data_IF_906756273500
#
_entry.id   IF_906756273500
#
_cell.length_a   1.000
_cell.length_b   1.000
_cell.length_c   1.000
_cell.angle_alpha   90.00
_cell.angle_beta   90.00
_cell.angle_gamma   90.00
#
_symmetry.space_group_name_H-M   'P 1'
#
loop_
_entity.id
_entity.type
_entity.pdbx_description
1 polymer ?
#
# COMPACT_ATOMS: atom_id res chain seq x y z
N UNK A 1 59.78 -51.94 -20.59
CA UNK A 1 58.55 -51.50 -21.35
C UNK A 1 59.07 -49.96 -21.78
N UNK A 2 59.31 -49.44 -22.79
CA UNK A 2 59.10 -49.98 -24.24
C UNK A 2 57.78 -48.50 -24.22
N UNK A 3 58.43 -47.55 -24.80
CA UNK A 3 57.64 -46.29 -25.86
C UNK A 3 56.22 -45.90 -25.15
N UNK A 4 56.59 -44.65 -25.76
CA UNK A 4 55.78 -43.16 -25.69
C UNK A 4 54.70 -42.99 -26.68
N UNK A 5 54.38 -41.80 -27.43
CA UNK A 5 52.69 -41.49 -27.78
C UNK A 5 52.21 -41.30 -29.26
N UNK A 6 51.17 -40.14 -29.29
CA UNK A 6 50.84 -40.06 -30.93
C UNK A 6 49.45 -40.86 -30.91
N UNK A 7 48.91 -40.25 -31.84
CA UNK A 7 48.09 -39.12 -32.79
C UNK A 7 46.93 -39.34 -33.31
N UNK A 8 45.73 -38.11 -32.80
CA UNK A 8 45.52 -36.99 -34.32
C UNK A 8 44.67 -38.04 -35.60
N UNK A 9 43.81 -37.19 -36.37
CA UNK A 9 42.84 -37.55 -37.05
C UNK A 9 41.91 -38.32 -36.95
N UNK A 10 40.66 -37.59 -37.93
CA UNK A 10 40.32 -36.87 -39.20
C UNK A 10 38.89 -36.45 -39.28
N UNK A 11 38.14 -36.00 -39.62
CA UNK A 11 37.33 -34.73 -40.38
C UNK A 11 37.12 -35.96 -41.91
N UNK A 12 36.06 -35.50 -42.47
CA UNK A 12 35.51 -35.43 -43.53
C UNK A 12 35.11 -37.04 -43.93
N UNK A 13 33.80 -36.78 -44.24
CA UNK A 13 33.53 -37.07 -45.81
C UNK A 13 31.44 -36.85 -45.81
N UNK A 14 31.40 -35.48 -47.03
CA UNK A 14 31.11 -35.70 -48.17
C UNK A 14 29.65 -36.37 -48.26
N UNK A 15 28.95 -35.51 -49.02
CA UNK A 15 28.38 -34.89 -50.22
C UNK A 15 27.23 -34.83 -49.91
N UNK A 16 26.20 -33.96 -50.94
CA UNK A 16 25.97 -33.54 -51.96
C UNK A 16 24.96 -32.23 -52.05
N UNK A 17 25.25 -31.09 -52.58
CA UNK A 17 24.63 -30.89 -54.45
C UNK A 17 22.66 -30.84 -54.29
N UNK A 18 22.27 -30.23 -54.47
CA UNK A 18 22.57 -28.40 -55.35
C UNK A 18 20.95 -27.95 -55.34
N UNK A 19 20.66 -26.36 -55.76
CA UNK A 19 20.27 -25.71 -56.37
C UNK A 19 18.73 -26.45 -57.10
N UNK A 20 17.64 -25.01 -56.71
CA UNK A 20 17.04 -24.55 -57.93
C UNK A 20 15.87 -23.08 -57.13
N UNK A 21 16.70 -22.26 -56.68
CA UNK A 21 15.70 -20.83 -56.91
C UNK A 21 14.16 -21.30 -57.97
N UNK A 22 13.38 -19.81 -57.92
CA UNK A 22 12.75 -19.33 -58.78
C UNK A 22 11.11 -19.11 -58.80
N UNK A 23 10.75 -18.26 -57.47
CA UNK A 23 9.59 -17.00 -58.24
C UNK A 23 8.57 -17.36 -58.32
N UNK A 24 7.70 -16.69 -57.95
CA UNK A 24 6.59 -15.93 -58.54
C UNK A 24 5.41 -17.37 -59.22
N UNK A 25 3.85 -17.04 -59.02
CA UNK A 25 2.79 -16.20 -59.41
C UNK A 25 2.27 -16.22 -58.82
N UNK A 26 1.26 -14.98 -58.88
CA UNK A 26 -0.17 -14.60 -58.83
C UNK A 26 -0.94 -15.31 -59.41
N UNK A 27 -2.21 -15.27 -59.18
CA UNK A 27 -3.35 -15.31 -59.66
C UNK A 27 -4.37 -16.68 -58.94
N UNK A 28 -5.78 -16.77 -58.71
CA UNK A 28 -7.04 -16.52 -58.68
C UNK A 28 -7.64 -15.39 -57.92
N UNK A 29 -8.22 -14.24 -58.51
CA UNK A 29 -9.25 -13.60 -57.77
C UNK A 29 -11.01 -13.72 -57.75
N UNK A 30 -11.50 -14.30 -56.89
CA UNK A 30 -13.19 -13.85 -57.36
C UNK A 30 -13.95 -14.30 -58.13
N UNK A 31 -15.75 -14.44 -57.84
CA UNK A 31 -16.30 -14.39 -56.47
C UNK A 31 -17.62 -15.35 -56.38
N UNK A 32 -18.22 -15.74 -55.61
CA UNK A 32 -19.70 -16.06 -55.24
C UNK A 32 -20.21 -15.05 -53.73
N UNK A 33 -20.94 -14.26 -53.61
CA UNK A 33 -22.38 -13.84 -52.91
C UNK A 33 -22.05 -14.53 -51.64
N UNK A 34 -22.43 -13.59 -50.65
CA UNK A 34 -23.53 -13.38 -49.49
C UNK A 34 -23.85 -12.43 -48.75
N UNK A 35 -23.41 -11.19 -49.05
CA UNK A 35 -22.92 -9.95 -48.41
C UNK A 35 -23.85 -9.33 -46.85
N UNK A 36 -24.40 -9.82 -46.36
CA UNK A 36 -25.76 -9.96 -45.08
C UNK A 36 -24.89 -10.43 -43.60
N UNK A 37 -24.55 -11.83 -44.14
CA UNK A 37 -24.15 -12.55 -43.18
C UNK A 37 -22.83 -12.27 -42.54
N UNK A 38 -21.98 -12.14 -42.96
CA UNK A 38 -20.51 -11.64 -42.75
C UNK A 38 -20.25 -10.29 -41.78
N UNK A 39 -21.14 -9.45 -42.35
CA UNK A 39 -21.37 -8.03 -41.30
C UNK A 39 -21.78 -8.64 -39.88
N UNK A 40 -22.91 -9.01 -39.86
CA UNK A 40 -23.32 -9.27 -38.43
C UNK A 40 -22.20 -10.36 -37.49
N UNK A 41 -21.82 -11.15 -37.81
CA UNK A 41 -20.71 -11.85 -37.26
C UNK A 41 -19.40 -10.90 -37.13
N UNK A 42 -18.91 -10.13 -38.00
CA UNK A 42 -18.27 -9.16 -37.60
C UNK A 42 -18.24 -7.75 -36.26
N UNK A 43 -19.70 -7.89 -36.87
CA UNK A 43 -20.45 -6.73 -35.47
C UNK A 43 -20.50 -7.00 -34.76
N UNK A 44 -20.70 -8.49 -34.13
CA UNK A 44 -20.89 -9.20 -33.21
C UNK A 44 -19.43 -9.66 -32.69
N UNK A 45 -18.71 -10.11 -32.96
CA UNK A 45 -17.46 -9.95 -32.22
C UNK A 45 -16.39 -9.11 -31.62
N UNK A 46 -16.45 -7.55 -32.98
CA UNK A 46 -16.75 -6.44 -31.88
C UNK A 46 -17.21 -6.16 -30.55
N UNK A 47 -17.88 -6.26 -30.52
CA UNK A 47 -19.24 -5.77 -30.05
C UNK A 47 -18.31 -7.18 -28.30
N UNK A 48 -18.60 -8.36 -28.48
CA UNK A 48 -18.12 -9.22 -27.73
C UNK A 48 -16.52 -9.56 -27.54
N UNK A 49 -15.81 -8.63 -28.31
CA UNK A 49 -13.75 -8.16 -28.02
C UNK A 49 -14.15 -7.08 -27.41
N UNK A 50 -15.02 -6.16 -27.37
CA UNK A 50 -15.04 -4.85 -26.38
C UNK A 50 -15.25 -4.86 -25.24
N UNK A 51 -16.63 -6.01 -25.12
CA UNK A 51 -16.57 -6.25 -23.54
C UNK A 51 -16.14 -7.45 -22.86
N UNK A 52 -15.02 -8.30 -23.41
CA UNK A 52 -14.04 -8.56 -22.97
C UNK A 52 -12.60 -7.99 -23.01
N UNK A 53 -12.95 -6.32 -23.26
CA UNK A 53 -11.54 -5.33 -23.47
C UNK A 53 -11.51 -4.47 -22.44
N UNK A 54 -13.14 -4.57 -21.70
CA UNK A 54 -14.01 -3.81 -20.54
C UNK A 54 -13.30 -4.15 -19.00
N UNK A 55 -13.11 -5.42 -18.97
CA UNK A 55 -13.21 -6.02 -17.60
C UNK A 55 -11.30 -6.62 -17.29
N UNK A 56 -10.42 -6.32 -17.62
CA UNK A 56 -9.27 -6.50 -16.88
C UNK A 56 -8.12 -5.37 -17.12
N UNK A 57 -8.77 -4.11 -16.36
CA UNK A 57 -7.32 -3.27 -16.18
C UNK A 57 -6.70 -3.71 -14.99
N UNK A 58 -5.84 -4.38 -14.84
CA UNK A 58 -4.64 -4.60 -14.10
C UNK A 58 -4.84 -4.90 -12.83
N UNK A 59 -5.99 -5.82 -12.55
CA UNK A 59 -4.94 -6.69 -11.36
C UNK A 59 -3.78 -6.78 -11.44
N UNK A 60 -1.93 -5.81 -11.79
CA UNK A 60 -1.71 -6.11 -10.98
C UNK A 60 -0.74 -6.38 -9.92
N UNK A 61 -0.56 -7.90 -9.32
CA UNK A 61 -0.36 -8.21 -8.36
C UNK A 61 1.07 -7.37 -8.48
N UNK A 62 1.37 -6.31 -7.48
CA UNK A 62 2.71 -5.71 -7.22
C UNK A 62 3.16 -6.62 -5.81
N UNK A 63 3.55 -7.32 -5.94
CA UNK A 63 4.32 -8.48 -4.91
C UNK A 63 5.56 -7.67 -5.07
N UNK A 64 5.24 -6.66 -4.06
CA UNK A 64 6.63 -6.13 -3.54
C UNK A 64 6.13 -5.43 -2.26
N UNK A 65 6.90 -6.56 -1.21
CA UNK A 65 7.09 -5.94 0.04
C UNK A 65 6.05 -5.68 1.05
N UNK A 66 4.94 -6.32 1.00
CA UNK A 66 3.53 -5.06 2.16
C UNK A 66 4.06 -5.10 3.08
N UNK A 67 4.17 -3.34 3.29
CA UNK A 67 4.36 -2.68 4.30
C UNK A 67 3.65 -3.17 5.35
N UNK A 68 3.01 -3.86 5.74
CA UNK A 68 1.87 -4.02 6.82
C UNK A 68 2.07 -5.09 7.77
N UNK A 69 2.94 -4.82 8.70
CA UNK A 69 3.11 -5.68 10.09
C UNK A 69 1.94 -6.07 10.89
N UNK A 70 1.22 -7.66 10.35
CA UNK A 70 0.06 -7.60 11.64
C UNK A 70 0.49 -8.31 13.07
N UNK A 71 0.62 -8.18 13.97
CA UNK A 71 1.10 -8.93 14.87
C UNK A 71 0.43 -10.25 14.96
N UNK A 72 -0.55 -10.53 14.86
CA UNK A 72 -1.99 -11.86 14.76
C UNK A 72 -2.08 -12.85 13.49
N UNK A 73 -1.48 -11.86 12.49
CA UNK A 73 -1.61 -13.01 11.68
C UNK A 73 -3.32 -13.07 10.95
N UNK A 74 -3.66 -11.84 10.92
CA UNK A 74 -5.04 -11.16 10.44
C UNK A 74 -5.28 -11.07 9.45
N UNK A 75 -6.43 -11.38 8.63
CA UNK A 75 -6.36 -10.89 7.06
C UNK A 75 -6.61 -9.65 6.93
N UNK A 76 -6.41 -9.05 5.89
CA UNK A 76 -5.90 -7.86 5.41
C UNK A 76 -7.72 -6.87 4.94
N UNK A 77 -7.99 -6.14 5.83
CA UNK A 77 -8.69 -4.98 4.98
C UNK A 77 -8.83 -4.26 3.90
N UNK A 78 -9.62 -3.94 2.85
CA UNK A 78 -9.32 -3.11 1.89
C UNK A 78 -8.83 -1.71 1.98
N UNK A 79 -9.06 -1.52 2.92
CA UNK A 79 -8.47 -0.03 3.57
C UNK A 79 -6.75 -0.08 3.79
N UNK A 80 -6.47 -0.99 3.97
CA UNK A 80 -4.71 -1.33 4.54
C UNK A 80 -4.41 -1.91 3.21
N UNK A 81 -4.62 -2.47 2.23
CA UNK A 81 -4.75 -2.94 1.21
C UNK A 81 -4.21 -1.27 0.39
N UNK A 82 -5.27 -0.52 -0.06
CA UNK A 82 -5.52 0.55 -0.38
C UNK A 82 -3.97 1.44 -0.33
N UNK A 83 -4.18 1.75 1.25
CA UNK A 83 -2.93 2.37 1.91
C UNK A 83 -1.58 1.54 1.41
N UNK A 84 -1.24 0.57 1.95
CA UNK A 84 -0.36 -0.26 1.12
C UNK A 84 0.24 0.07 -0.07
N UNK A 85 -0.50 -0.32 -0.56
CA UNK A 85 -0.26 0.09 -2.14
C UNK A 85 0.41 1.46 -2.71
N UNK A 86 -0.72 2.57 -1.66
CA UNK A 86 -0.31 4.09 -1.98
C UNK A 86 1.28 4.38 -1.83
N UNK A 87 1.92 3.69 -0.20
CA UNK A 87 2.83 3.47 0.27
C UNK A 87 4.38 3.06 -0.96
N UNK A 88 3.62 1.81 -1.50
CA UNK A 88 4.59 1.32 -2.44
C UNK A 88 4.42 2.56 -3.69
N UNK A 89 3.66 3.23 -3.87
CA UNK A 89 3.91 4.35 -5.36
C UNK A 89 4.98 5.11 -4.62
N UNK A 90 4.83 5.35 -3.84
CA UNK A 90 5.56 6.74 -2.86
C UNK A 90 6.82 6.06 -3.25
N UNK A 91 7.34 4.96 -2.26
CA UNK A 91 8.49 4.35 -2.69
C UNK A 91 9.58 4.87 -4.43
N UNK A 92 8.67 5.22 -5.26
CA UNK A 92 9.05 4.87 -6.30
C UNK A 92 9.83 6.58 -6.33
N UNK A 93 9.43 7.10 -5.63
CA UNK A 93 9.72 8.47 -5.71
C UNK A 93 11.27 8.84 -4.87
N UNK A 94 12.98 8.92 -5.41
CA UNK A 94 13.70 8.95 -4.80
C UNK A 94 14.39 9.07 -3.88
N UNK A 95 13.82 10.48 -3.35
CA UNK A 95 14.09 11.50 -2.00
C UNK A 95 13.20 10.59 -0.64
N UNK A 96 11.82 10.27 -0.96
CA UNK A 96 11.50 9.55 -0.03
C UNK A 96 11.81 7.75 0.45
N UNK A 97 12.33 7.43 -0.83
CA UNK A 97 12.21 5.55 -1.09
C UNK A 97 13.37 5.14 -0.06
N UNK A 98 14.55 5.67 0.53
CA UNK A 98 15.30 5.64 1.69
C UNK A 98 15.12 5.60 2.67
N UNK A 99 14.17 6.35 3.28
CA UNK A 99 12.89 6.26 4.24
C UNK A 99 12.35 5.05 4.27
N UNK A 100 11.43 5.33 3.64
CA UNK A 100 10.21 5.04 3.46
C UNK A 100 10.41 3.09 2.98
N UNK A 101 11.69 2.30 2.87
CA UNK A 101 12.24 1.36 2.75
C UNK A 101 11.40 0.49 3.90
N UNK A 102 12.08 1.15 5.09
CA UNK A 102 12.13 0.60 6.58
C UNK A 102 11.15 0.24 7.36
N UNK A 103 10.06 1.26 6.88
CA UNK A 103 8.89 1.44 7.41
C UNK A 103 7.70 0.73 7.57
N UNK A 104 7.12 0.22 8.02
CA UNK A 104 5.92 -0.39 8.17
C UNK A 104 4.74 0.51 8.77
N UNK A 105 3.37 -0.16 8.88
CA UNK A 105 2.82 0.43 9.49
C UNK A 105 2.22 -1.07 9.97
N UNK A 106 0.97 -1.09 11.30
CA UNK A 106 0.49 -2.17 12.30
C UNK A 106 -0.93 -2.11 11.11
N UNK A 107 -1.85 -1.55 11.40
CA UNK A 107 -2.76 -1.83 10.75
C UNK A 107 -3.67 0.08 10.08
N UNK A 108 -4.71 -0.10 9.76
CA UNK A 108 -5.37 1.30 8.99
C UNK A 108 -6.57 0.98 9.46
N UNK A 109 -7.11 2.29 9.78
CA UNK A 109 -8.69 2.35 9.80
C UNK A 109 -9.14 3.59 9.81
N UNK A 110 -10.67 3.38 8.53
CA UNK A 110 -11.37 4.52 8.45
C UNK A 110 -12.41 4.75 9.64
N UNK A 111 -12.13 5.94 10.06
CA UNK A 111 -13.43 6.63 10.99
C UNK A 111 -14.13 7.62 10.38
N UNK A 112 -15.64 7.30 10.68
CA UNK A 112 -16.56 8.05 10.13
C UNK A 112 -16.65 9.11 11.58
N UNK A 113 -17.14 10.89 11.80
CA UNK A 113 -16.97 11.39 12.71
C UNK A 113 -18.37 12.15 12.40
N UNK A 114 -18.77 13.30 13.48
CA UNK A 114 -19.82 13.86 12.93
C UNK A 114 -19.69 15.18 11.90
N UNK A 115 -20.76 15.37 10.98
CA UNK A 115 -20.41 16.56 9.95
C UNK A 115 -20.68 15.15 8.28
N UNK A 116 -20.35 13.76 8.57
CA UNK A 116 -20.15 13.36 7.47
C UNK A 116 -18.84 13.57 6.95
N UNK A 117 -17.79 13.71 7.57
CA UNK A 117 -16.48 13.91 7.29
C UNK A 117 -15.86 12.72 7.70
N UNK A 118 -15.04 11.70 7.53
CA UNK A 118 -14.31 10.74 7.56
C UNK A 118 -12.54 10.74 7.49
N UNK A 119 -11.73 10.56 8.22
CA UNK A 119 -10.52 10.38 8.39
C UNK A 119 -10.16 9.02 8.70
N UNK A 120 -8.65 8.93 8.44
CA UNK A 120 -7.88 7.70 8.11
C UNK A 120 -7.16 7.43 9.03
N UNK A 121 -7.12 6.53 10.19
CA UNK A 121 -5.82 6.38 11.24
C UNK A 121 -5.06 5.11 10.32
N UNK A 122 -3.51 5.21 10.68
CA UNK A 122 -2.80 4.91 10.46
C UNK A 122 -2.37 4.64 11.32
N UNK A 123 -2.12 3.09 12.18
CA UNK A 123 -1.57 2.80 13.59
C UNK A 123 -0.07 2.55 12.97
N UNK A 124 0.94 2.86 13.54
CA UNK A 124 2.38 2.56 13.52
C UNK A 124 3.41 1.61 14.59
N UNK A 125 4.23 1.41 14.26
CA UNK A 125 4.74 0.81 15.58
C UNK A 125 5.25 1.37 16.12
N UNK A 126 5.44 1.65 17.76
CA UNK A 126 5.79 2.78 18.53
C UNK A 126 7.60 2.99 18.06
N UNK A 127 8.31 2.16 17.85
CA UNK A 127 9.41 2.12 17.75
C UNK A 127 9.63 3.15 16.60
N UNK A 128 9.25 3.03 15.57
CA UNK A 128 9.08 3.69 13.96
C UNK A 128 8.31 4.77 13.91
N UNK A 129 7.49 5.50 15.06
CA UNK A 129 6.97 6.69 15.02
C UNK A 129 7.70 7.93 14.80
N UNK A 130 9.25 7.65 15.12
CA UNK A 130 9.83 8.80 15.09
C UNK A 130 10.29 9.03 13.33
N UNK A 131 10.44 8.19 13.03
CA UNK A 131 10.74 8.01 11.50
C UNK A 131 9.80 8.46 11.13
N UNK A 132 8.62 8.29 11.09
CA UNK A 132 7.18 9.31 10.38
C UNK A 132 6.91 10.27 10.95
N UNK A 133 7.08 10.62 11.40
CA UNK A 133 7.31 12.11 12.48
C UNK A 133 7.52 12.89 11.27
N UNK A 134 9.36 12.54 10.58
CA UNK A 134 9.90 13.25 10.10
C UNK A 134 9.62 13.33 8.56
N UNK A 135 8.74 12.41 8.33
CA UNK A 135 7.95 12.44 6.69
C UNK A 135 6.37 12.71 6.68
N UNK A 136 5.92 13.19 8.24
CA UNK A 136 5.10 12.99 8.29
C UNK A 136 4.29 14.12 7.58
N UNK A 137 4.65 15.48 7.82
CA UNK A 137 4.03 16.34 6.21
C UNK A 137 3.96 15.82 4.81
N UNK A 138 5.35 15.50 4.06
CA UNK A 138 4.96 14.82 2.97
C UNK A 138 4.24 13.91 3.04
N UNK A 139 4.29 12.69 3.76
CA UNK A 139 3.38 11.85 3.42
C UNK A 139 2.05 11.59 3.84
N UNK A 140 1.50 12.82 5.11
CA UNK A 140 -0.19 13.40 5.07
C UNK A 140 -0.74 13.66 3.23
N UNK A 141 0.13 14.73 2.56
CA UNK A 141 -0.15 15.26 1.58
C UNK A 141 -0.37 14.94 0.53
N UNK A 142 0.47 13.40 0.64
CA UNK A 142 0.45 13.10 -0.47
C UNK A 142 -0.80 11.48 -0.31
N UNK A 143 -0.67 11.02 0.72
CA UNK A 143 -1.94 10.55 0.92
C UNK A 143 -3.32 10.75 0.64
N UNK A 144 -3.16 12.28 1.52
CA UNK A 144 -4.67 12.77 1.18
C UNK A 144 -5.23 13.20 -0.33
N UNK A 145 -4.41 13.57 -0.95
CA UNK A 145 -4.49 13.60 -2.75
C UNK A 145 -5.88 12.14 -3.23
N UNK A 146 -4.83 11.03 -2.53
CA UNK A 146 -4.64 9.67 -3.38
C UNK A 146 -6.17 9.39 -2.65
N UNK A 147 -6.43 9.81 -0.91
CA UNK A 147 -8.03 9.23 -0.47
C UNK A 147 -8.90 10.67 -0.29
N UNK A 148 -9.47 11.05 -1.56
CA UNK A 148 -10.03 12.25 -1.83
C UNK A 148 -10.54 12.88 -0.67
N UNK A 149 -9.27 13.79 -0.25
CA UNK A 149 -8.71 14.18 0.48
C UNK A 149 -9.56 14.32 2.11
N UNK A 150 -9.39 12.82 2.07
CA UNK A 150 -9.83 13.15 3.68
C UNK A 150 -8.74 12.86 4.54
N UNK A 151 -8.64 13.39 5.54
CA UNK A 151 -7.50 13.66 6.68
C UNK A 151 -6.59 12.37 7.41
N UNK A 152 -5.31 12.29 6.94
CA UNK A 152 -4.77 11.13 7.73
C UNK A 152 -4.34 11.10 8.65
N UNK A 153 -4.30 10.72 9.42
CA UNK A 153 -3.78 10.72 11.33
C UNK A 153 -3.14 9.66 11.44
N UNK A 154 -1.25 9.48 11.94
CA UNK A 154 -0.31 8.62 12.46
C UNK A 154 -0.77 8.81 14.09
N UNK A 155 -0.90 7.73 14.62
CA UNK A 155 -1.36 7.52 15.80
C UNK A 155 -0.30 5.75 16.18
N UNK A 156 0.69 6.07 17.35
CA UNK A 156 1.43 4.88 17.56
C UNK A 156 0.48 3.78 18.15
N UNK A 157 0.47 2.31 17.83
CA UNK A 157 0.31 1.48 18.54
C UNK A 157 0.95 1.06 19.48
N UNK A 158 0.17 1.48 20.61
CA UNK A 158 0.34 1.69 22.17
C UNK A 158 -0.58 0.42 22.91
N UNK A 159 0.09 -0.78 23.78
CA UNK A 159 -0.40 -1.63 24.24
C UNK A 159 -0.64 -1.21 25.19
N UNK A 160 -2.03 -1.08 25.97
CA UNK A 160 -2.34 -0.53 27.41
C UNK A 160 -2.78 -2.08 28.15
N UNK A 161 -1.99 -2.11 29.57
CA UNK A 161 -2.01 -3.24 30.73
C UNK A 161 -3.28 -3.16 31.25
N UNK A 162 -3.87 -4.30 31.52
CA UNK A 162 -4.99 -3.91 32.65
C UNK A 162 -4.20 -3.43 34.15
N UNK A 163 -5.21 -2.97 35.20
CA UNK A 163 -4.95 -2.65 36.17
C UNK A 163 -5.03 -3.86 37.23
N UNK A 164 -3.73 -4.29 37.85
CA UNK A 164 -3.87 -4.99 38.74
C UNK A 164 -5.08 -4.59 39.43
N UNK A 165 -5.78 -5.65 40.03
CA UNK A 165 -6.62 -5.39 40.62
C UNK A 165 -6.84 -6.49 42.23
N UNK A 166 -7.13 -6.59 43.17
CA UNK A 166 -6.94 -7.84 44.19
C UNK A 166 -7.49 -9.23 43.70
N UNK A 167 -8.14 -9.00 42.32
CA UNK A 167 -8.87 -10.13 41.91
C UNK A 167 -8.78 -10.60 40.86
N UNK A 168 -7.61 -10.04 40.20
CA UNK A 168 -7.06 -10.38 38.96
C UNK A 168 -6.43 -11.78 38.67
N UNK A 169 -7.11 -11.96 38.12
CA UNK A 169 -6.69 -13.49 37.40
C UNK A 169 -5.34 -13.89 36.89
N UNK A 170 -4.79 -12.62 36.32
CA UNK A 170 -3.58 -12.97 36.00
C UNK A 170 -2.35 -12.18 37.11
N UNK A 171 -1.53 -13.06 37.62
CA UNK A 171 -0.57 -13.09 38.64
C UNK A 171 0.86 -12.76 37.92
N UNK A 172 1.04 -11.55 37.46
CA UNK A 172 1.91 -10.59 37.19
C UNK A 172 3.20 -10.77 37.84
N UNK A 173 4.13 -11.40 37.52
CA UNK A 173 5.09 -11.12 38.56
C UNK A 173 6.12 -9.88 38.55
N UNK A 174 6.04 -9.57 37.35
CA UNK A 174 6.40 -7.88 37.22
C UNK A 174 5.52 -6.91 37.39
N UNK A 175 6.52 -5.88 38.11
CA UNK A 175 5.30 -4.88 37.90
C UNK A 175 5.09 -3.89 36.53
N UNK A 176 3.85 -3.79 36.53
CA UNK A 176 3.11 -2.91 35.43
C UNK A 176 3.85 -1.57 35.27
N UNK A 177 4.99 -1.34 33.82
CA UNK A 177 5.58 -0.09 33.41
C UNK A 177 4.60 1.44 32.97
N UNK A 178 4.73 2.03 33.29
CA UNK A 178 4.27 3.44 33.43
C UNK A 178 3.54 3.42 32.19
N UNK A 179 4.29 3.46 31.36
CA UNK A 179 3.97 4.04 29.81
C UNK A 179 3.25 3.12 29.00
N UNK A 180 3.01 1.89 29.91
CA UNK A 180 1.64 0.81 29.26
C UNK A 180 0.08 1.27 30.31
N UNK A 181 0.01 2.44 30.99
CA UNK A 181 -0.87 2.77 31.94
C UNK A 181 -2.08 3.61 30.88
N UNK A 182 -3.34 3.49 31.14
CA UNK A 182 -4.27 3.87 30.15
C UNK A 182 -4.42 4.97 30.33
N UNK A 183 -3.89 6.18 31.29
CA UNK A 183 -3.61 7.85 31.44
C UNK A 183 -2.64 7.66 30.85
N UNK A 184 -1.23 7.16 30.70
CA UNK A 184 -0.12 7.79 30.00
C UNK A 184 -0.19 7.26 28.14
N UNK A 185 -1.22 6.60 28.30
CA UNK A 185 -1.00 5.98 27.18
C UNK A 185 -2.06 7.19 26.28
N UNK A 186 -3.38 7.84 26.62
CA UNK A 186 -4.11 8.35 26.31
C UNK A 186 -3.32 9.86 26.15
N UNK A 187 -2.34 9.94 26.99
CA UNK A 187 -1.69 11.61 26.31
C UNK A 187 -0.47 11.47 25.43
N UNK A 188 -0.26 10.23 25.19
CA UNK A 188 0.64 10.02 24.30
C UNK A 188 0.13 9.85 23.11
N UNK A 189 -1.23 9.66 22.64
CA UNK A 189 -1.91 9.70 22.14
C UNK A 189 -2.62 10.86 21.44
N UNK A 190 -2.53 11.97 22.77
CA UNK A 190 -2.92 12.88 21.70
C UNK A 190 -1.56 13.76 21.42
N UNK A 191 -0.49 13.76 22.02
CA UNK A 191 -0.01 14.11 21.50
C UNK A 191 0.72 13.75 19.73
N UNK A 192 0.77 12.45 19.52
CA UNK A 192 0.69 12.25 18.54
C UNK A 192 -0.20 12.87 17.32
N UNK A 193 -1.44 12.98 17.78
CA UNK A 193 -2.67 13.63 16.98
C UNK A 193 -2.28 15.38 16.57
N UNK A 194 -1.54 15.88 17.53
CA UNK A 194 -1.64 17.36 17.37
C UNK A 194 -0.23 17.37 16.94
N UNK A 195 0.49 16.48 16.19
CA UNK A 195 1.96 16.52 14.76
C UNK A 195 1.00 16.77 13.54
N UNK A 196 1.66 17.99 12.91
CA UNK A 196 2.95 18.42 13.63
C UNK A 196 2.39 19.90 14.16
N UNK A 197 3.16 20.79 14.95
CA UNK A 197 2.53 21.77 16.02
C UNK A 197 2.97 23.27 15.09
N UNK A 198 2.80 23.21 14.02
CA UNK A 198 3.21 24.35 13.46
C UNK A 198 1.37 25.08 13.15
N UNK A 199 0.95 26.59 13.98
CA UNK A 199 -0.37 26.59 13.63
C UNK A 199 -0.82 27.03 13.04
N UNK A 200 -0.83 27.41 11.54
CA UNK A 200 -1.08 27.32 10.21
C UNK A 200 -1.92 26.69 9.64
N UNK A 201 -1.68 24.96 10.12
CA UNK A 201 -2.41 23.89 9.38
C UNK A 201 -3.64 23.53 10.52
N UNK A 202 -3.39 23.37 11.44
CA UNK A 202 -4.20 22.67 12.63
C UNK A 202 -5.61 23.29 12.39
N UNK A 203 -6.02 24.07 12.21
CA UNK A 203 -7.38 24.73 12.63
C UNK A 203 -8.34 23.71 12.06
N UNK A 204 -8.03 23.84 10.35
CA UNK A 204 -9.09 22.66 9.74
C UNK A 204 -9.21 21.03 10.39
N UNK A 205 -8.30 20.44 10.79
CA UNK A 205 -8.32 19.19 11.27
C UNK A 205 -8.89 18.96 13.02
N UNK A 206 -9.20 20.16 13.59
CA UNK A 206 -9.28 20.37 15.39
C UNK A 206 -10.57 19.50 15.15
N UNK A 207 -11.56 19.34 14.19
CA UNK A 207 -12.78 18.39 14.59
C UNK A 207 -12.10 17.11 14.26
N UNK A 208 -11.36 16.51 13.04
CA UNK A 208 -11.08 15.17 13.16
C UNK A 208 -10.06 14.95 14.06
N UNK A 209 -9.70 15.72 15.34
CA UNK A 209 -8.66 14.87 16.26
C UNK A 209 -9.97 15.04 17.43
N UNK A 210 -10.47 15.66 17.58
CA UNK A 210 -11.92 15.36 18.45
C UNK A 210 -12.11 14.34 18.39
N UNK A 211 -12.94 14.32 17.17
CA UNK A 211 -13.82 12.62 16.76
C UNK A 211 -12.80 11.65 16.41
N UNK A 212 -12.23 11.82 15.88
CA UNK A 212 -10.80 10.71 16.13
C UNK A 212 -10.44 10.14 17.89
N UNK A 213 -10.06 11.53 18.53
CA UNK A 213 -10.16 11.04 20.06
C UNK A 213 -11.08 10.35 20.59
N UNK A 214 -12.76 11.09 20.54
CA UNK A 214 -13.64 10.27 20.89
C UNK A 214 -13.88 9.05 20.94
N UNK A 215 -13.45 8.74 19.60
CA UNK A 215 -13.49 7.11 19.04
C UNK A 215 -12.75 6.51 19.46
N UNK A 216 -11.46 6.60 19.79
CA UNK A 216 -10.39 5.82 20.56
C UNK A 216 -10.44 5.52 21.67
N UNK A 217 -10.89 6.77 22.62
CA UNK A 217 -10.77 7.25 23.98
C UNK A 217 -11.90 6.86 24.73
N UNK A 218 -12.62 7.27 24.03
CA UNK A 218 -14.33 7.51 24.76
C UNK A 218 -14.29 8.65 25.60
N UNK A 219 -13.75 9.51 25.26
CA UNK A 219 -13.60 10.92 25.80
C UNK A 219 -13.75 12.06 24.77
N UNK A 220 -14.41 13.22 25.24
CA UNK A 220 -14.31 14.38 24.37
C UNK A 220 -13.55 15.18 24.84
N UNK A 221 -12.67 15.52 23.87
CA UNK A 221 -11.61 16.23 24.01
C UNK A 221 -11.93 18.02 23.31
N UNK A 222 -11.66 19.02 23.82
CA UNK A 222 -12.11 20.25 23.12
C UNK A 222 -10.35 20.94 22.99
N UNK A 223 -10.17 21.41 22.12
CA UNK A 223 -8.75 21.71 21.73
C UNK A 223 -8.95 23.40 21.60
N UNK A 224 -8.32 24.39 22.40
CA UNK A 224 -8.57 25.28 22.61
C UNK A 224 -7.05 26.16 22.07
N UNK A 225 -6.58 26.80 21.42
CA UNK A 225 -5.84 28.01 20.65
C UNK A 225 -5.11 29.10 21.40
N UNK A 226 -4.31 29.24 22.51
CA UNK A 226 -4.03 30.66 23.08
C UNK A 226 -4.28 31.21 22.28
N UNK A 227 -4.05 32.34 21.57
CA UNK A 227 -3.85 33.32 21.43
C UNK A 227 -2.68 34.05 21.90
N UNK A 228 -0.79 34.04 21.39
CA UNK A 228 -0.19 34.56 21.99
C UNK A 228 -0.52 36.46 22.18
N UNK A 229 -0.44 37.27 23.16
CA UNK A 229 -0.87 38.13 22.90
C UNK A 229 0.62 39.01 22.75
N UNK A 230 1.30 39.40 21.65
CA UNK A 230 2.32 40.25 21.81
C UNK A 230 2.42 41.66 22.37
#
# INVERSE_FOLDING_TARGET
SVLEPTEERTLNQNREVACRSRLLTNTDFHPAFSSQKFLLILLRLSAVAWALRVADVSKATFSSSAKIMKPNGEKLDEYELGISQALLQLEMNPDLKAQLRELNFTAAKEIAFGGGRRAIIIFVPVPQLRSFQKLQVQLVRELEKKFSRKHVVFIAQRRILPKPTRKSHTNNKQKRPRSRILTAVHDAILEDLVFPTQQNDVEHEVETFSGVCKKLTGKDVNFEFLEFQL
#
